data_IF_693074761517
#
_entry.id   IF_693074761517
#
_cell.length_a   1.000
_cell.length_b   1.000
_cell.length_c   1.000
_cell.angle_alpha   90.00
_cell.angle_beta   90.00
_cell.angle_gamma   90.00
#
_symmetry.space_group_name_H-M   'P 1'
#
loop_
_entity.id
_entity.type
_entity.pdbx_description
1 polymer ?
#
# COMPACT_ATOMS: atom_id res chain seq x y z
N UNK A 1 1.47 7.44 24.50
CA UNK A 1 1.01 6.62 23.94
C UNK A 1 1.93 6.13 22.76
N UNK A 2 2.00 4.58 23.35
CA UNK A 2 3.55 4.23 22.97
C UNK A 2 3.48 3.84 20.88
N UNK A 3 4.62 4.35 20.35
CA UNK A 3 4.85 4.13 19.05
C UNK A 3 4.79 2.88 18.61
N UNK A 4 4.78 1.88 19.06
CA UNK A 4 4.75 0.65 18.88
C UNK A 4 3.20 0.36 18.10
N UNK A 5 2.30 0.80 19.42
CA UNK A 5 0.68 0.68 19.38
C UNK A 5 0.00 1.03 18.16
N UNK A 6 0.92 2.82 17.74
CA UNK A 6 0.67 3.15 16.68
C UNK A 6 0.60 2.72 15.28
N UNK A 7 1.91 1.99 15.00
CA UNK A 7 2.55 1.11 13.88
C UNK A 7 1.61 0.20 13.82
N UNK A 8 0.79 -0.89 14.68
CA UNK A 8 0.25 -2.01 14.48
C UNK A 8 -1.39 -1.85 14.44
N UNK A 9 -1.45 -1.05 14.65
CA UNK A 9 -2.54 -0.17 14.26
C UNK A 9 -2.74 -0.09 12.64
N UNK A 10 -1.74 0.49 12.28
CA UNK A 10 -1.82 0.96 10.52
C UNK A 10 -1.22 -0.15 9.78
N UNK A 11 -0.63 -1.52 10.37
CA UNK A 11 -0.33 -2.45 9.96
C UNK A 11 -1.81 -3.77 9.71
N UNK A 12 -2.19 -3.31 11.36
CA UNK A 12 -3.17 -4.38 11.03
C UNK A 12 -4.67 -3.47 10.23
N UNK A 13 -5.04 -2.25 10.15
CA UNK A 13 -5.74 -1.90 9.30
C UNK A 13 -4.96 -1.97 7.90
N UNK A 14 -4.02 -2.00 7.46
CA UNK A 14 -3.63 -2.19 6.22
C UNK A 14 -3.73 -3.57 5.61
N UNK A 15 -3.41 -4.78 6.65
CA UNK A 15 -4.15 -5.88 6.80
C UNK A 15 -4.93 -6.58 6.48
N UNK A 16 -6.22 -5.63 7.06
CA UNK A 16 -7.92 -5.57 6.92
C UNK A 16 -7.84 -5.66 5.05
N UNK A 17 -7.43 -3.99 4.87
CA UNK A 17 -7.48 -3.68 3.75
C UNK A 17 -7.35 -4.28 3.01
N UNK A 18 -6.06 -5.27 2.68
CA UNK A 18 -5.86 -5.99 1.83
C UNK A 18 -6.51 -7.17 1.72
N UNK A 19 -7.35 -7.87 3.00
CA UNK A 19 -7.66 -9.19 2.95
C UNK A 19 -9.11 -8.80 2.66
N UNK A 20 -9.80 -7.56 2.60
CA UNK A 20 -10.89 -6.95 1.62
C UNK A 20 -10.67 -7.29 0.01
N UNK A 21 -9.81 -6.18 -0.17
CA UNK A 21 -9.35 -5.86 -1.91
C UNK A 21 -9.13 -7.99 -2.41
N UNK A 22 -8.58 -8.58 -1.38
CA UNK A 22 -8.70 -10.00 -2.35
C UNK A 22 -9.83 -10.79 -2.18
N UNK A 23 -10.47 -11.01 -1.09
CA UNK A 23 -11.74 -11.53 -0.62
C UNK A 23 -13.05 -10.48 -1.66
N UNK A 24 -12.94 -9.44 -2.34
CA UNK A 24 -13.71 -8.79 -3.70
C UNK A 24 -12.92 -8.66 -4.95
N UNK A 25 -12.23 -8.94 -5.09
CA UNK A 25 -11.03 -8.90 -6.48
C UNK A 25 -11.89 -9.93 -7.20
N UNK A 26 -12.95 -10.80 -7.22
CA UNK A 26 -13.63 -10.96 -8.80
C UNK A 26 -14.19 -10.03 -9.39
N UNK A 27 -14.58 -8.86 -8.88
CA UNK A 27 -14.96 -7.69 -9.22
C UNK A 27 -14.73 -6.79 -10.12
N UNK A 28 -13.29 -6.46 -10.05
CA UNK A 28 -12.36 -5.80 -10.62
C UNK A 28 -12.05 -6.11 -11.74
N UNK A 29 -11.98 -5.99 -13.14
CA UNK A 29 -11.10 -5.99 -14.07
C UNK A 29 -11.10 -4.56 -14.62
N UNK A 30 -9.44 -4.86 -14.52
CA UNK A 30 -8.61 -3.30 -15.18
C UNK A 30 -8.92 -3.18 -16.62
N UNK A 31 -8.88 -2.30 -17.42
CA UNK A 31 -8.90 -2.37 -18.92
C UNK A 31 -7.39 -2.95 -19.14
N UNK A 32 -7.42 -3.95 -20.11
CA UNK A 32 -5.88 -4.32 -20.78
C UNK A 32 -5.33 -2.83 -20.93
N UNK A 33 -5.59 -1.80 -21.86
CA UNK A 33 -5.18 -0.73 -21.90
C UNK A 33 -4.24 -0.45 -20.64
N UNK A 34 -4.53 -0.15 -19.77
CA UNK A 34 -4.04 0.17 -18.49
C UNK A 34 -3.18 -0.72 -17.75
N UNK A 35 -3.09 -1.76 -18.13
CA UNK A 35 -2.29 -3.28 -17.68
C UNK A 35 -0.74 -2.89 -18.69
N UNK A 36 -1.45 -2.67 -20.07
CA UNK A 36 0.03 -2.49 -20.94
C UNK A 36 0.74 -1.38 -20.71
N UNK A 37 0.47 -0.73 -20.47
CA UNK A 37 0.60 0.98 -20.14
C UNK A 37 1.81 1.33 -19.15
N UNK A 38 1.52 -0.01 -18.12
CA UNK A 38 2.37 0.12 -16.70
C UNK A 38 3.59 -1.06 -17.20
N UNK A 39 3.88 -1.71 -18.41
CA UNK A 39 4.79 -2.71 -18.25
C UNK A 39 3.69 -4.17 -18.53
N UNK A 40 3.27 -4.49 -17.91
CA UNK A 40 2.25 -5.23 -17.73
C UNK A 40 1.91 -5.85 -18.63
N UNK A 41 2.22 -7.62 -18.66
CA UNK A 41 1.14 -8.56 -19.71
C UNK A 41 0.57 -9.27 -19.22
N UNK A 42 -0.88 -9.23 -19.65
CA UNK A 42 -2.21 -9.76 -19.39
C UNK A 42 -2.06 -10.51 -18.32
N UNK A 43 -1.01 -11.59 -18.81
CA UNK A 43 -0.77 -13.12 -17.41
C UNK A 43 -0.09 -12.53 -16.26
N UNK A 44 1.06 -11.60 -16.01
CA UNK A 44 1.06 -11.04 -14.89
C UNK A 44 -0.08 -9.90 -13.97
N UNK A 45 -1.06 -9.88 -14.66
CA UNK A 45 -2.46 -9.37 -14.07
C UNK A 45 -3.32 -10.22 -13.70
N UNK A 46 -3.02 -11.74 -13.17
CA UNK A 46 -4.00 -12.64 -12.37
C UNK A 46 -4.61 -12.61 -11.58
N UNK A 47 -5.40 -13.20 -11.24
CA UNK A 47 -6.07 -12.58 -9.72
C UNK A 47 -5.30 -13.76 -8.75
N UNK A 48 -4.96 -14.99 -8.67
CA UNK A 48 -4.23 -15.74 -8.07
C UNK A 48 -2.53 -15.17 -7.96
N UNK A 49 -2.03 -14.15 -8.99
CA UNK A 49 -0.92 -13.52 -8.34
C UNK A 49 -1.17 -12.20 -7.54
N UNK A 50 -2.21 -11.34 -7.63
CA UNK A 50 -2.81 -10.31 -6.69
C UNK A 50 -2.71 -10.73 -5.43
N UNK A 51 -3.20 -11.95 -5.06
CA UNK A 51 -3.29 -12.11 -3.71
C UNK A 51 -1.65 -12.51 -3.29
N UNK A 52 -0.88 -12.87 -4.26
CA UNK A 52 0.57 -13.11 -3.73
C UNK A 52 1.26 -11.83 -3.89
N UNK A 53 1.63 -11.00 -4.82
CA UNK A 53 1.31 -9.67 -5.36
C UNK A 53 1.29 -8.82 -3.77
N UNK A 54 0.29 -8.79 -3.55
CA UNK A 54 -0.60 -8.13 -2.07
C UNK A 54 0.34 -8.51 -0.49
N UNK A 55 0.40 -10.14 -0.67
CA UNK A 55 1.03 -10.46 0.65
C UNK A 55 2.50 -10.32 0.20
N UNK A 56 3.15 -10.46 -0.93
CA UNK A 56 4.29 -9.94 -1.08
C UNK A 56 5.08 -8.07 -0.52
N UNK A 57 3.71 -7.25 -1.11
CA UNK A 57 3.83 -5.96 -0.81
C UNK A 57 3.38 -5.54 0.55
N UNK A 58 2.54 -6.21 1.58
CA UNK A 58 1.81 -5.99 3.09
C UNK A 58 3.45 -6.49 3.54
N UNK A 59 4.22 -7.57 3.22
CA UNK A 59 5.47 -7.44 3.62
C UNK A 59 6.46 -6.89 3.90
N UNK A 60 6.62 -6.07 2.40
CA UNK A 60 7.68 -5.23 2.68
C UNK A 60 6.89 -3.67 2.93
N UNK A 61 5.49 -3.54 3.22
CA UNK A 61 5.43 -2.09 3.64
C UNK A 61 5.32 -2.44 5.34
N UNK A 62 5.49 -4.11 5.67
CA UNK A 62 5.43 -3.71 7.24
C UNK A 62 7.09 -3.45 8.01
N UNK A 63 7.79 -4.39 6.91
CA UNK A 63 9.35 -3.46 7.39
C UNK A 63 9.35 -2.44 7.09
N UNK A 64 9.14 -1.83 6.05
CA UNK A 64 9.20 -0.52 5.76
C UNK A 64 8.88 0.61 6.80
N UNK A 65 7.51 0.11 7.37
CA UNK A 65 6.63 0.96 8.28
C UNK A 65 7.41 0.72 9.89
N UNK A 66 8.13 -0.41 10.07
CA UNK A 66 8.48 -1.05 11.35
C UNK A 66 9.36 0.67 12.42
N UNK A 67 9.35 0.16 13.65
CA UNK A 67 9.45 1.00 14.66
C UNK A 67 10.81 1.55 15.02
N UNK A 68 11.72 0.55 14.51
CA UNK A 68 13.12 0.47 14.70
C UNK A 68 13.67 1.13 13.16
N UNK A 69 12.98 0.69 12.56
CA UNK A 69 13.41 1.72 10.82
C UNK A 69 13.49 2.81 11.21
N UNK A 70 12.29 3.60 11.77
CA UNK A 70 11.98 4.56 12.38
C UNK A 70 13.27 5.08 12.91
N UNK A 71 13.43 4.64 13.71
CA UNK A 71 14.47 4.84 14.73
C UNK A 71 16.11 4.58 14.82
N UNK A 72 16.69 4.53 12.94
CA UNK A 72 17.81 4.27 13.17
C UNK A 72 18.55 5.80 12.12
N UNK A 73 17.12 6.55 11.86
CA UNK A 73 18.11 7.69 11.76
C UNK A 73 17.43 8.92 10.94
N UNK A 74 17.84 9.67 10.11
CA UNK A 74 17.00 10.85 9.00
C UNK A 74 16.79 9.30 7.78
N UNK A 75 17.39 9.03 7.26
CA UNK A 75 16.68 8.40 6.06
C UNK A 75 15.78 6.97 6.60
N UNK A 76 16.20 6.09 7.79
CA UNK A 76 15.21 5.42 8.37
C UNK A 76 13.35 6.27 8.18
N UNK A 77 13.64 7.42 9.27
CA UNK A 77 12.49 8.07 9.49
C UNK A 77 11.65 8.69 7.93
N UNK A 78 12.56 8.91 7.26
CA UNK A 78 11.85 9.36 5.94
C UNK A 78 10.99 8.33 5.16
N UNK A 79 11.58 7.12 5.08
CA UNK A 79 11.48 5.82 4.52
C UNK A 79 10.29 5.41 4.89
N UNK A 80 10.08 5.62 6.59
CA UNK A 80 9.19 4.74 7.29
C UNK A 80 7.87 6.07 6.84
N UNK A 81 7.94 6.97 6.90
CA UNK A 81 7.08 8.09 6.73
C UNK A 81 6.74 8.33 5.41
N UNK A 82 7.33 8.13 3.85
CA UNK A 82 7.00 7.42 2.66
C UNK A 82 5.95 6.23 2.63
N UNK A 83 6.31 5.50 3.38
CA UNK A 83 5.46 4.16 3.54
C UNK A 83 4.20 4.34 4.05
N UNK A 84 4.25 4.75 5.39
CA UNK A 84 2.83 5.22 5.99
C UNK A 84 1.91 5.90 4.53
N UNK A 85 2.72 7.17 4.04
CA UNK A 85 1.86 7.96 3.24
C UNK A 85 1.59 7.27 1.90
N UNK A 86 2.12 6.29 1.58
CA UNK A 86 1.70 5.35 0.54
C UNK A 86 0.29 4.74 0.93
N UNK A 87 0.45 4.19 2.12
CA UNK A 87 -0.72 3.27 2.74
C UNK A 87 -2.07 4.64 2.69
N UNK A 88 -1.90 6.30 3.52
CA UNK A 88 -2.62 7.05 3.03
C UNK A 88 -3.36 7.37 2.22
N UNK A 89 -2.37 7.85 0.68
CA UNK A 89 -2.93 7.83 -0.30
C UNK A 89 -3.44 6.37 -1.19
N UNK A 90 -3.10 5.40 -0.91
CA UNK A 90 -3.84 4.30 -1.29
C UNK A 90 -5.64 4.14 -0.88
N UNK A 91 -5.46 4.42 0.63
CA UNK A 91 -7.18 4.77 1.10
C UNK A 91 -7.73 5.58 0.43
N UNK A 92 -7.03 7.09 0.25
CA UNK A 92 -7.74 8.17 -0.20
C UNK A 92 -8.03 7.65 -1.87
N UNK A 93 -7.25 6.95 -2.45
CA UNK A 93 -7.59 6.43 -3.82
C UNK A 93 -8.96 5.59 -3.68
N UNK A 94 -9.43 4.48 -3.24
CA UNK A 94 -10.33 3.54 -2.69
C UNK A 94 -11.18 4.82 -2.96
N UNK A 95 -11.35 5.72 -1.16
CA UNK A 95 -12.42 6.21 -1.16
C UNK A 95 -13.35 7.31 -2.14
N UNK A 96 -11.82 7.90 -2.92
CA UNK A 96 -12.24 8.56 -4.37
C UNK A 96 -13.00 7.76 -5.18
N UNK A 97 -12.32 7.11 -5.75
CA UNK A 97 -12.90 5.61 -6.58
C UNK A 97 -14.32 5.51 -6.31
N UNK A 98 -14.65 4.77 -5.40
CA UNK A 98 -16.05 4.73 -5.01
C UNK A 98 -17.08 5.80 -4.61
N UNK A 99 -16.36 6.90 -4.60
CA UNK A 99 -17.40 7.84 -4.46
C UNK A 99 -17.61 8.35 -6.25
N UNK A 100 -16.70 8.89 -7.04
CA UNK A 100 -16.65 8.72 -8.53
C UNK A 100 -17.09 8.16 -9.31
N UNK A 101 -16.92 6.67 -9.15
CA UNK A 101 -17.73 5.61 -10.04
C UNK A 101 -18.88 5.09 -9.15
N UNK A 102 -19.45 5.89 -7.75
CA UNK A 102 -20.76 5.31 -7.54
C UNK A 102 -21.13 4.07 -7.22
N UNK A 103 -19.89 3.24 -6.97
CA UNK A 103 -19.77 1.93 -7.12
C UNK A 103 -18.79 1.38 -6.24
N UNK A 104 -19.48 0.38 -5.51
CA UNK A 104 -18.31 -0.32 -4.85
C UNK A 104 -17.29 -0.96 -5.13
N UNK A 105 -15.81 -0.59 -4.49
CA UNK A 105 -15.16 -0.95 -5.39
C UNK A 105 -14.05 -1.79 -3.84
N UNK A 106 -13.46 -2.91 -3.88
CA UNK A 106 -13.10 -3.53 -3.10
C UNK A 106 -11.95 -2.95 -2.05
N UNK A 107 -12.01 -2.57 -0.78
CA UNK A 107 -11.09 -1.83 0.13
C UNK A 107 -11.81 -1.23 0.33
N UNK A 108 -12.89 -0.41 -0.11
CA UNK A 108 -13.77 0.93 0.50
C UNK A 108 -14.39 0.81 2.02
N UNK A 109 -14.72 0.14 2.21
CA UNK A 109 -15.03 -0.47 4.07
C UNK A 109 -13.75 -0.27 4.55
N UNK A 110 -12.61 -0.91 4.64
CA UNK A 110 -11.62 -0.61 5.07
C UNK A 110 -10.87 0.71 5.24
N UNK A 111 -11.06 1.17 3.78
CA UNK A 111 -10.24 2.39 3.71
C UNK A 111 -10.14 3.59 4.78
N UNK A 112 -11.65 4.21 5.13
CA UNK A 112 -11.42 5.01 6.36
C UNK A 112 -10.67 4.32 7.27
N UNK A 113 -10.44 3.22 7.87
CA UNK A 113 -9.84 2.70 8.89
C UNK A 113 -8.15 2.89 8.35
N UNK A 114 -8.04 2.35 7.66
CA UNK A 114 -6.36 2.76 7.44
C UNK A 114 -6.04 4.11 7.14
N UNK A 115 -7.04 4.64 6.41
CA UNK A 115 -6.66 6.27 6.08
C UNK A 115 -6.22 6.99 7.59
N UNK A 116 -7.42 6.95 8.36
CA UNK A 116 -7.56 7.25 9.92
C UNK A 116 -5.86 7.09 10.29
N UNK A 117 -5.95 6.11 10.84
CA UNK A 117 -4.48 4.92 11.32
C UNK A 117 -3.36 5.86 10.76
N UNK A 118 -3.22 5.57 9.26
CA UNK A 118 -1.94 6.23 9.10
C UNK A 118 -1.83 7.88 8.97
N UNK A 119 -2.91 8.43 8.55
CA UNK A 119 -3.40 9.85 8.99
C UNK A 119 -2.71 10.81 10.14
N UNK A 120 -3.57 9.95 11.28
CA UNK A 120 -3.10 10.02 12.70
C UNK A 120 -1.39 9.53 13.09
N UNK A 121 -0.47 8.70 12.32
CA UNK A 121 0.70 8.37 12.77
C UNK A 121 1.39 9.32 11.63
N UNK A 122 0.86 9.98 10.34
CA UNK A 122 1.83 11.01 9.76
C UNK A 122 1.65 12.27 11.03
N UNK A 123 0.61 12.97 11.56
CA UNK A 123 0.29 13.60 11.88
C UNK A 123 1.87 13.64 13.40
N UNK A 124 1.54 12.65 14.19
CA UNK A 124 2.60 12.43 14.89
C UNK A 124 4.02 12.37 14.52
N UNK A 125 4.53 12.33 13.47
CA UNK A 125 6.36 12.45 12.67
C UNK A 125 5.67 13.88 12.51
N UNK A 126 5.25 14.61 11.89
CA UNK A 126 5.58 16.08 12.05
C UNK A 126 6.03 16.94 13.25
N UNK A 127 6.40 16.64 14.67
CA UNK A 127 7.00 17.63 15.14
C UNK A 127 8.27 17.04 15.15
N UNK A 128 8.23 16.29 14.74
CA UNK A 128 10.10 15.54 14.57
C UNK A 128 10.78 15.59 13.17
N UNK A 129 10.39 15.71 12.13
CA UNK A 129 10.43 15.70 11.37
C UNK A 129 10.17 17.22 10.27
N UNK A 130 9.71 18.21 10.50
CA UNK A 130 9.15 18.77 9.87
C UNK A 130 7.89 18.64 9.03
N UNK A 131 7.07 19.53 9.04
CA UNK A 131 5.58 19.60 7.82
C UNK A 131 6.07 19.23 6.43
N UNK A 132 7.19 19.92 5.86
CA UNK A 132 8.03 20.13 4.78
C UNK A 132 8.27 18.27 4.53
N UNK A 133 9.10 17.99 5.28
CA UNK A 133 9.93 16.59 5.10
C UNK A 133 8.67 15.62 5.22
N UNK A 134 7.57 15.77 6.08
CA UNK A 134 6.62 14.95 5.93
C UNK A 134 5.99 14.93 4.63
N UNK A 135 5.65 16.00 4.13
CA UNK A 135 4.87 15.86 3.26
C UNK A 135 5.43 15.34 1.61
N UNK A 136 6.77 15.98 1.74
CA UNK A 136 7.91 15.54 0.63
C UNK A 136 7.61 14.04 0.48
N UNK A 137 7.91 13.10 1.76
CA UNK A 137 7.87 11.81 1.84
C UNK A 137 6.64 11.17 1.89
N UNK A 138 5.33 11.51 2.19
CA UNK A 138 3.97 11.18 1.82
C UNK A 138 4.37 11.36 0.69
N UNK A 139 4.39 12.43 -0.64
CA UNK A 139 4.74 12.39 -1.97
C UNK A 139 5.49 11.54 -2.80
N UNK A 140 6.40 11.24 -2.29
CA UNK A 140 7.66 10.19 -2.51
C UNK A 140 6.79 8.98 -2.49
N UNK A 141 6.55 8.55 -1.34
CA UNK A 141 5.60 7.20 -1.44
C UNK A 141 4.44 6.65 -2.05
N UNK A 142 3.95 7.84 -2.23
CA UNK A 142 2.60 7.38 -3.42
C UNK A 142 3.38 7.54 -4.63
N UNK A 143 4.42 8.30 -5.29
CA UNK A 143 4.75 8.02 -6.45
C UNK A 143 5.64 6.43 -6.83
N UNK A 144 6.13 6.38 -5.58
CA UNK A 144 6.92 4.85 -5.50
C UNK A 144 6.46 3.99 -5.73
N UNK A 145 4.84 4.10 -4.66
CA UNK A 145 3.72 3.14 -5.06
C UNK A 145 3.63 1.87 -6.18
N UNK A 146 3.83 2.84 -7.13
CA UNK A 146 3.08 2.13 -8.16
C UNK A 146 4.49 1.44 -8.62
N UNK A 147 5.69 1.57 -9.34
CA UNK A 147 6.57 0.82 -9.30
C UNK A 147 6.88 -0.34 -8.05
N UNK A 148 6.43 -0.15 -6.67
CA UNK A 148 6.67 -1.17 -5.55
C UNK A 148 5.45 -2.25 -6.02
N UNK A 149 4.34 -1.64 -6.53
CA UNK A 149 2.83 -2.39 -6.99
C UNK A 149 3.47 -3.66 -8.48
N UNK A 150 3.96 -2.74 -9.44
CA UNK A 150 4.12 -3.39 -10.46
C UNK A 150 5.70 -5.01 -10.22
N UNK A 151 6.53 -4.22 -9.54
CA UNK A 151 7.33 -5.01 -8.88
C UNK A 151 7.40 -6.43 -8.38
N UNK A 152 6.11 -6.09 -7.06
CA UNK A 152 5.14 -7.12 -6.66
C UNK A 152 4.70 -8.34 -7.10
N UNK A 153 4.11 -7.56 -8.33
CA UNK A 153 3.32 -8.67 -9.66
C UNK A 153 4.20 -9.23 -10.55
N UNK A 154 5.29 -8.69 -10.71
CA UNK A 154 6.48 -9.39 -11.49
C UNK A 154 7.07 -10.53 -10.75
N UNK A 155 7.72 -10.27 -8.98
CA UNK A 155 7.49 -11.64 -8.54
C UNK A 155 6.92 -12.56 -8.10
N UNK A 156 5.66 -12.19 -8.01
CA UNK A 156 4.62 -13.18 -8.43
C UNK A 156 4.53 -14.12 -9.50
N UNK A 157 4.64 -13.35 -10.26
CA UNK A 157 4.65 -13.81 -11.11
C UNK A 157 5.67 -15.08 -11.66
N UNK A 158 7.41 -14.57 -11.38
CA UNK A 158 8.08 -15.23 -10.90
C UNK A 158 8.08 -16.45 -10.73
N UNK A 159 7.74 -16.48 -9.11
CA UNK A 159 7.71 -17.50 -8.16
C UNK A 159 6.03 -18.78 -8.86
N UNK A 160 5.36 -17.98 -9.82
CA UNK A 160 4.27 -18.81 -9.91
C UNK A 160 4.26 -20.08 -11.08
N UNK A 161 5.39 -19.33 -11.78
CA UNK A 161 6.18 -19.93 -12.80
C UNK A 161 6.75 -20.92 -12.71
N UNK A 162 7.57 -20.91 -11.46
CA UNK A 162 8.49 -22.09 -11.35
C UNK A 162 7.82 -23.30 -10.60
N UNK A 163 6.45 -22.85 -9.90
CA UNK A 163 5.57 -23.81 -9.62
C UNK A 163 4.75 -24.86 -10.57
N UNK A 164 4.51 -24.56 -11.68
CA UNK A 164 3.74 -25.09 -12.78
C UNK A 164 4.88 -26.32 -13.33
N UNK A 165 5.83 -26.67 -13.33
CA UNK A 165 6.94 -27.65 -13.91
C UNK A 165 6.74 -28.64 -12.95
#
# INVERSE_FOLDING_TARGET
>A
MNSRLSNTAVIAAFTLHNAEEIAFLNRAELPAELVERFGLIAKVYRQDRMALATGILTAFVTVMTDARLARSGRAGRFVATAATGALAGNAVNHIMRAVLQRSYNPGVVTAPVLLWAAGRQLLRRVPHQGRRDVAVATAVGNVASVPAIVLSLWAAYSLTRQSGR
#
